data_IF_579311111218
#
_entry.id   IF_579311111218
#
_cell.length_a   1.000
_cell.length_b   1.000
_cell.length_c   1.000
_cell.angle_alpha   90.00
_cell.angle_beta   90.00
_cell.angle_gamma   90.00
#
_symmetry.space_group_name_H-M   'P 1'
#
loop_
_entity.id
_entity.type
_entity.pdbx_description
1 polymer ?
#
# COMPACT_ATOMS: atom_id res chain seq x y z
N UNK A 1 -19.81 -9.63 -1.33
CA UNK A 1 -20.61 -8.75 -1.97
C UNK A 1 -19.80 -7.59 -2.04
N UNK A 2 -19.88 -6.43 -2.86
CA UNK A 2 -18.81 -5.84 -3.20
C UNK A 2 -18.84 -4.62 -2.10
N UNK A 3 -17.86 -4.01 -1.24
CA UNK A 3 -18.14 -2.95 -0.71
C UNK A 3 -17.24 -1.84 -0.45
N UNK A 4 -16.26 -1.64 -1.53
CA UNK A 4 -15.17 -1.15 -1.94
C UNK A 4 -14.53 -1.22 -2.93
N UNK A 5 -14.40 0.02 -3.80
CA UNK A 5 -13.36 -0.07 -5.03
C UNK A 5 -11.98 -0.04 -4.92
N UNK A 6 -11.13 -0.92 -5.56
CA UNK A 6 -10.00 -0.87 -5.42
C UNK A 6 -9.37 -0.24 -6.62
N UNK A 7 -8.96 0.74 -6.56
CA UNK A 7 -8.75 1.85 -7.89
C UNK A 7 -6.51 1.93 -7.57
N UNK A 8 -6.20 0.83 -8.58
CA UNK A 8 -4.60 0.69 -8.97
C UNK A 8 -3.87 1.68 -9.71
N UNK A 9 -2.83 2.65 -9.19
CA UNK A 9 -2.02 3.31 -9.61
C UNK A 9 -0.84 3.50 -9.46
N UNK A 10 -0.28 1.95 -9.99
CA UNK A 10 1.17 1.76 -9.54
C UNK A 10 1.40 1.74 -10.85
N UNK A 11 3.28 2.68 -10.75
CA UNK A 11 3.48 2.65 -11.87
C UNK A 11 4.97 2.27 -11.77
N UNK A 12 5.73 1.10 -12.40
CA UNK A 12 7.12 0.58 -13.00
C UNK A 12 7.54 1.80 -13.00
N UNK A 13 8.63 1.54 -12.16
CA UNK A 13 9.98 2.14 -12.03
C UNK A 13 9.64 3.67 -11.62
N UNK A 14 8.74 4.02 -10.99
CA UNK A 14 8.81 5.51 -10.61
C UNK A 14 9.32 5.38 -9.38
N UNK A 15 9.46 6.79 -8.76
CA UNK A 15 9.63 6.95 -7.72
C UNK A 15 9.14 8.64 -7.16
N UNK A 16 9.61 9.12 -5.80
CA UNK A 16 8.51 10.26 -5.41
C UNK A 16 8.43 11.42 -6.33
N UNK A 17 9.39 11.52 -6.75
CA UNK A 17 10.04 12.60 -7.85
C UNK A 17 8.99 12.89 -8.76
N UNK A 18 8.39 11.58 -9.76
CA UNK A 18 7.49 11.26 -10.47
C UNK A 18 6.17 11.36 -10.25
N UNK A 19 6.43 11.10 -8.90
CA UNK A 19 4.78 10.94 -8.14
C UNK A 19 3.82 12.76 -7.77
N UNK A 20 4.83 13.43 -7.20
CA UNK A 20 4.47 14.59 -6.70
C UNK A 20 4.36 15.46 -8.29
N UNK A 21 4.88 15.04 -9.37
CA UNK A 21 4.50 16.11 -10.86
C UNK A 21 3.02 15.69 -11.34
N UNK A 22 2.52 14.72 -10.80
CA UNK A 22 1.10 14.59 -10.86
C UNK A 22 -0.17 13.95 -10.05
N UNK A 23 0.52 14.39 -9.25
CA UNK A 23 -0.24 14.29 -8.08
C UNK A 23 -2.00 15.13 -7.82
N UNK A 24 -1.75 16.12 -8.72
CA UNK A 24 -3.40 16.59 -8.83
C UNK A 24 -3.95 16.06 -9.89
N UNK A 25 -3.03 15.71 -11.35
CA UNK A 25 -3.84 14.75 -12.41
C UNK A 25 -4.52 14.00 -11.58
N UNK A 26 -4.01 12.70 -10.58
CA UNK A 26 -4.47 11.63 -9.95
C UNK A 26 -5.65 11.83 -9.08
N UNK A 27 -5.17 12.84 -8.29
CA UNK A 27 -5.99 13.02 -7.24
C UNK A 27 -6.40 15.00 -6.90
N UNK A 28 -7.14 15.16 -8.42
CA UNK A 28 -8.27 16.04 -8.42
C UNK A 28 -8.76 16.38 -7.20
N UNK A 29 -8.62 18.46 -6.51
CA UNK A 29 -9.00 17.79 -5.43
C UNK A 29 -10.37 18.70 -6.00
N UNK A 30 -10.90 18.92 -6.90
CA UNK A 30 -12.01 19.51 -7.72
C UNK A 30 -12.85 18.11 -7.83
N UNK A 31 -12.17 17.09 -7.74
CA UNK A 31 -12.84 15.41 -8.10
C UNK A 31 -14.40 15.35 -7.76
N UNK A 32 -15.43 15.10 -8.18
CA UNK A 32 -16.96 14.72 -7.35
C UNK A 32 -17.02 13.93 -6.34
N UNK A 33 -16.20 12.75 -6.27
CA UNK A 33 -15.85 11.95 -5.65
C UNK A 33 -14.28 11.93 -5.09
N UNK A 34 -13.95 11.50 -4.21
CA UNK A 34 -12.75 11.60 -3.22
C UNK A 34 -12.75 10.27 -3.13
N UNK A 35 -11.60 9.32 -2.69
CA UNK A 35 -11.18 8.00 -1.89
C UNK A 35 -11.41 8.49 -0.93
N UNK A 36 -11.94 7.48 0.06
CA UNK A 36 -11.98 7.27 1.48
C UNK A 36 -10.20 6.99 1.99
N UNK A 37 -9.61 5.76 1.08
CA UNK A 37 -8.59 5.46 1.47
C UNK A 37 -7.86 5.89 0.52
N UNK A 38 -6.13 6.01 0.81
CA UNK A 38 -5.15 6.56 -0.28
C UNK A 38 -3.72 5.54 0.50
N UNK A 39 -3.24 4.74 -0.29
CA UNK A 39 -1.95 4.06 0.51
C UNK A 39 -1.05 4.18 -0.53
N UNK A 40 -0.16 4.91 0.22
CA UNK A 40 1.13 5.69 -0.49
C UNK A 40 2.61 4.58 -0.04
N UNK A 41 2.95 4.45 -1.52
CA UNK A 41 4.20 3.07 -1.59
C UNK A 41 5.11 3.21 -2.64
N UNK A 42 6.19 4.65 -1.94
CA UNK A 42 7.61 4.88 -2.71
C UNK A 42 8.71 4.65 -1.55
N UNK A 43 10.01 4.68 -1.97
CA UNK A 43 10.88 4.37 -1.53
C UNK A 43 11.60 3.54 -1.73
N UNK A 44 11.65 2.34 -2.62
CA UNK A 44 12.00 1.33 -3.42
C UNK A 44 13.06 1.84 -4.21
N UNK A 45 12.38 2.67 -5.26
CA UNK A 45 13.23 3.03 -6.37
C UNK A 45 14.16 4.12 -5.88
N UNK A 46 13.14 5.43 -4.92
CA UNK A 46 14.23 6.23 -4.33
C UNK A 46 15.55 5.96 -3.83
N UNK A 47 16.13 5.08 -3.05
CA UNK A 47 16.71 4.40 -2.18
C UNK A 47 17.81 4.09 -2.81
N UNK A 48 17.89 3.45 -4.22
CA UNK A 48 19.04 3.25 -5.30
C UNK A 48 20.17 4.13 -4.68
N UNK A 49 21.51 3.74 -5.42
CA UNK A 49 22.50 4.62 -5.17
C UNK A 49 22.22 5.31 -6.44
N UNK A 50 22.92 6.57 -6.55
CA UNK A 50 23.36 7.86 -7.51
C UNK A 50 24.06 7.00 -8.34
N UNK A 51 23.53 7.15 -9.69
CA UNK A 51 24.64 6.82 -10.88
C UNK A 51 25.30 8.28 -11.02
N UNK A 52 26.84 8.01 -11.60
CA UNK A 52 27.81 8.77 -12.07
C UNK A 52 27.52 10.02 -12.84
N UNK A 53 26.25 9.02 -13.94
CA UNK A 53 25.35 10.31 -15.07
C UNK A 53 24.69 11.34 -14.42
N UNK A 54 24.09 11.51 -13.27
CA UNK A 54 23.23 12.24 -12.45
C UNK A 54 21.65 11.45 -13.15
N UNK A 55 21.57 10.81 -14.19
CA UNK A 55 20.57 10.22 -14.65
C UNK A 55 20.09 8.74 -13.51
N UNK A 56 18.55 8.43 -13.64
CA UNK A 56 18.33 6.71 -12.55
C UNK A 56 16.95 7.21 -11.99
N UNK A 57 16.75 6.15 -10.99
CA UNK A 57 15.65 6.30 -10.09
C UNK A 57 16.04 6.92 -8.53
N UNK A 58 16.85 6.81 -8.16
CA UNK A 58 17.64 7.57 -7.10
C UNK A 58 16.88 9.02 -6.88
N UNK A 59 16.16 9.51 -5.77
CA UNK A 59 15.96 10.80 -5.62
C UNK A 59 16.98 10.91 -3.71
N UNK A 60 17.53 12.26 -3.44
CA UNK A 60 18.86 11.50 -2.01
C UNK A 60 17.15 11.98 -1.48
N UNK A 61 18.05 11.65 -0.12
CA UNK A 61 17.27 11.31 1.08
C UNK A 61 16.58 12.46 1.82
N UNK A 62 16.85 13.96 1.56
CA UNK A 62 16.19 14.93 1.75
C UNK A 62 15.09 15.37 1.47
N UNK A 63 15.28 15.35 -0.57
CA UNK A 63 14.44 15.43 -1.47
C UNK A 63 13.13 14.33 -0.81
N UNK A 64 13.72 12.82 -0.81
CA UNK A 64 12.48 12.00 -0.92
C UNK A 64 11.57 12.16 0.45
N UNK A 65 12.07 12.84 1.70
CA UNK A 65 11.31 13.23 2.89
C UNK A 65 10.67 14.85 2.30
N UNK A 66 10.91 15.21 2.05
CA UNK A 66 10.07 16.35 1.17
C UNK A 66 8.92 16.36 -0.05
N UNK A 67 9.04 15.32 -0.99
CA UNK A 67 8.68 14.71 -1.89
C UNK A 67 7.44 14.04 -1.10
N UNK A 68 7.75 13.28 0.21
CA UNK A 68 6.36 12.42 0.48
C UNK A 68 5.91 13.42 1.68
N UNK A 69 6.21 14.43 2.12
CA UNK A 69 5.64 15.40 2.74
C UNK A 69 4.74 16.13 1.93
N UNK A 70 5.02 16.71 0.81
CA UNK A 70 4.11 16.97 -0.17
C UNK A 70 3.00 15.91 -0.46
N UNK A 71 3.19 15.03 -1.11
CA UNK A 71 2.21 13.51 -1.12
C UNK A 71 1.31 13.51 0.14
N UNK A 72 1.86 13.63 0.86
CA UNK A 72 0.71 13.63 2.03
C UNK A 72 -0.51 14.60 2.68
N UNK A 73 0.33 16.09 2.60
CA UNK A 73 0.02 17.03 2.21
C UNK A 73 -1.18 17.32 1.89
N UNK A 74 -0.63 16.84 0.12
CA UNK A 74 -2.40 16.59 -1.00
C UNK A 74 -3.17 16.26 -0.85
N UNK A 75 -2.96 14.54 -0.36
CA UNK A 75 -3.78 13.45 0.15
C UNK A 75 -5.16 14.33 1.29
N UNK A 76 -4.20 14.60 2.18
CA UNK A 76 -4.82 15.15 3.44
C UNK A 76 -5.52 15.88 2.95
N UNK A 77 -5.34 16.69 2.17
CA UNK A 77 -5.94 18.23 1.42
C UNK A 77 -7.19 17.96 0.53
N UNK A 78 -7.58 16.40 0.24
CA UNK A 78 -8.25 15.88 -0.59
C UNK A 78 -10.21 15.78 0.41
N UNK A 79 -10.27 15.80 1.56
CA UNK A 79 -11.51 15.69 2.31
C UNK A 79 -11.51 15.77 3.81
N UNK A 80 -12.26 16.24 4.63
CA UNK A 80 -11.73 15.60 5.81
C UNK A 80 -12.29 14.33 6.19
N UNK A 81 -13.11 13.17 5.58
CA UNK A 81 -12.62 11.90 5.61
C UNK A 81 -11.75 10.98 4.95
N UNK A 82 -10.71 11.53 3.86
CA UNK A 82 -9.98 11.30 3.34
C UNK A 82 -8.60 10.32 4.58
N UNK A 83 -8.58 9.17 4.44
CA UNK A 83 -7.54 8.28 4.88
C UNK A 83 -6.45 8.42 4.46
N UNK A 84 -5.25 8.27 5.04
CA UNK A 84 -3.75 8.04 4.33
C UNK A 84 -3.25 7.10 4.96
N UNK A 85 -2.51 5.81 4.80
CA UNK A 85 -1.29 5.05 5.33
C UNK A 85 -0.62 5.04 4.27
N UNK A 86 0.42 5.28 4.59
CA UNK A 86 2.39 4.94 3.99
C UNK A 86 2.49 3.81 4.02
N UNK A 87 3.06 3.31 3.26
CA UNK A 87 3.86 2.32 3.10
C UNK A 87 5.41 2.73 3.04
N UNK A 88 6.37 1.70 4.35
CA UNK A 88 7.61 2.07 3.83
C UNK A 88 8.33 1.87 3.57
N UNK A 89 9.93 1.59 3.00
CA UNK A 89 10.04 0.95 2.04
C UNK A 89 10.33 -0.69 2.89
N UNK A 90 10.53 -1.73 1.73
CA UNK A 90 11.05 -2.64 2.10
C UNK A 90 12.31 -3.21 3.07
N UNK A 91 12.86 -4.47 2.87
CA UNK A 91 14.03 -4.70 3.09
C UNK A 91 14.34 -5.66 1.47
N UNK A 92 15.29 -6.10 0.91
CA UNK A 92 15.76 -6.84 -0.35
C UNK A 92 16.08 -8.01 -0.41
N UNK A 93 16.63 -8.68 -0.96
CA UNK A 93 17.35 -9.86 -1.42
C UNK A 93 18.67 -9.34 -1.64
N UNK A 94 19.85 -9.07 -1.50
CA UNK A 94 20.95 -8.54 -2.30
C UNK A 94 21.47 -9.61 -3.02
N UNK A 95 21.85 -10.57 -2.27
CA UNK A 95 22.08 -12.12 -3.02
C UNK A 95 21.56 -12.22 -4.58
N UNK A 96 19.94 -12.75 -4.49
CA UNK A 96 19.14 -12.63 -5.77
C UNK A 96 19.72 -11.20 -6.46
N UNK A 97 19.54 -9.60 -6.15
CA UNK A 97 20.14 -9.00 -6.86
C UNK A 97 21.46 -8.67 -7.61
N UNK A 98 22.22 -9.22 -6.71
CA UNK A 98 23.79 -9.66 -7.34
C UNK A 98 23.59 -10.56 -8.62
N UNK A 99 22.96 -11.36 -8.29
CA UNK A 99 23.15 -12.58 -9.06
C UNK A 99 22.33 -11.92 -10.71
N UNK A 100 21.11 -10.78 -10.34
CA UNK A 100 20.69 -10.23 -11.55
C UNK A 100 21.45 -9.28 -12.64
N UNK A 101 22.31 -10.24 -13.25
CA UNK A 101 23.23 -9.08 -14.07
C UNK A 101 22.86 -9.20 -15.42
N UNK A 102 22.40 -8.06 -15.89
CA UNK A 102 21.68 -7.44 -16.90
C UNK A 102 23.23 -7.26 -17.95
N UNK A 103 22.92 -7.50 -19.24
CA UNK A 103 23.66 -7.03 -20.36
C UNK A 103 23.54 -5.67 -20.97
N UNK A 104 22.17 -4.95 -20.77
CA UNK A 104 21.60 -3.95 -21.45
C UNK A 104 22.05 -2.81 -19.96
N UNK A 105 21.39 -2.93 -18.95
CA UNK A 105 21.39 -1.96 -17.99
C UNK A 105 22.70 -1.95 -17.16
N UNK A 106 23.25 -0.89 -16.57
CA UNK A 106 24.08 -0.54 -15.66
C UNK A 106 23.86 -1.30 -14.24
N UNK A 107 24.97 -1.78 -13.65
CA UNK A 107 24.77 -2.18 -11.98
C UNK A 107 23.93 -1.38 -11.20
N UNK A 108 23.43 -2.52 -10.87
CA UNK A 108 22.00 -1.27 -9.79
C UNK A 108 22.76 -1.31 -8.70
N UNK A 109 22.90 -0.46 -8.05
CA UNK A 109 23.67 0.19 -6.58
C UNK A 109 21.82 -0.42 -5.98
N UNK A 110 21.55 -1.08 -4.84
CA UNK A 110 20.94 -1.02 -4.32
C UNK A 110 20.91 -1.98 -2.75
N UNK A 111 20.76 -1.37 -2.08
CA UNK A 111 21.49 -2.39 -0.73
C UNK A 111 20.25 -2.07 0.22
N UNK A 112 20.15 -3.48 1.54
CA UNK A 112 19.34 -2.81 2.75
C UNK A 112 19.65 -1.78 3.39
N UNK A 113 20.84 -1.39 3.35
CA UNK A 113 21.41 0.11 4.41
C UNK A 113 20.66 0.88 3.66
N UNK A 114 20.85 1.03 2.74
CA UNK A 114 19.90 2.72 2.17
C UNK A 114 18.59 2.50 1.67
N UNK A 115 18.32 1.09 2.12
CA UNK A 115 16.29 0.80 2.22
C UNK A 115 16.12 1.39 3.22
N UNK A 116 16.96 0.92 4.52
CA UNK A 116 16.61 1.11 5.81
C UNK A 116 16.61 2.71 6.42
N UNK A 117 17.60 3.23 5.45
CA UNK A 117 17.58 4.62 6.14
C UNK A 117 16.20 5.44 5.13
N UNK A 118 15.64 5.08 4.18
CA UNK A 118 14.35 5.78 3.87
C UNK A 118 12.78 5.03 4.35
N UNK A 119 13.15 3.70 4.69
CA UNK A 119 12.29 3.09 5.74
C UNK A 119 12.11 4.45 6.82
N UNK A 120 12.98 4.56 7.69
CA UNK A 120 12.88 5.03 8.69
C UNK A 120 13.28 6.28 8.76
N UNK A 121 12.79 7.29 7.86
CA UNK A 121 12.61 8.35 7.24
C UNK A 121 11.50 8.56 6.90
N UNK A 122 10.66 7.51 6.50
CA UNK A 122 9.53 7.63 5.73
C UNK A 122 8.75 7.47 7.04
N UNK A 123 8.77 6.74 8.54
CA UNK A 123 8.30 6.72 9.57
C UNK A 123 8.11 7.69 10.38
N UNK A 124 9.24 8.63 10.63
CA UNK A 124 9.53 9.65 11.17
C UNK A 124 8.35 10.80 10.69
N UNK A 125 8.82 10.91 9.29
CA UNK A 125 7.65 11.81 8.84
C UNK A 125 6.49 11.46 8.99
N UNK A 126 5.90 10.27 8.76
CA UNK A 126 4.83 9.95 9.24
C UNK A 126 4.27 10.66 10.85
N UNK A 127 4.97 10.38 11.62
CA UNK A 127 5.04 10.14 12.71
C UNK A 127 4.64 12.13 13.07
N UNK A 128 5.71 12.68 12.13
CA UNK A 128 5.29 14.08 12.57
C UNK A 128 3.95 14.75 11.83
N UNK A 129 3.92 14.01 10.66
CA UNK A 129 2.70 14.59 10.16
C UNK A 129 1.48 13.97 10.43
N UNK A 130 1.38 13.45 11.69
CA UNK A 130 0.15 12.56 12.73
C UNK A 130 -0.64 11.49 11.27
N UNK A 131 0.02 10.40 10.37
CA UNK A 131 -0.31 9.72 9.66
C UNK A 131 0.23 9.05 9.76
N UNK A 132 -0.84 7.45 9.49
CA UNK A 132 -0.66 6.01 9.63
C UNK A 132 0.87 5.68 8.47
N UNK A 133 1.10 4.85 9.33
CA UNK A 133 2.68 4.34 8.11
C UNK A 133 2.71 2.82 8.76
N UNK A 134 3.22 1.89 7.65
CA UNK A 134 3.22 -0.04 7.93
C UNK A 134 4.63 0.30 7.91
N UNK A 135 5.46 -0.55 8.92
CA UNK A 135 6.62 -0.69 8.41
C UNK A 135 6.66 -1.95 7.78
N UNK A 136 6.98 -1.77 6.70
CA UNK A 136 7.44 -3.41 5.75
C UNK A 136 8.60 -3.41 6.09
N UNK A 137 9.74 -2.82 6.67
CA UNK A 137 10.94 -2.91 6.52
C UNK A 137 11.05 -4.14 7.94
N UNK A 138 10.56 -3.81 8.89
CA UNK A 138 10.41 -4.87 10.10
C UNK A 138 9.29 -5.99 9.80
N UNK A 139 7.94 -5.62 9.16
CA UNK A 139 7.15 -6.84 9.10
C UNK A 139 7.43 -7.86 8.23
N UNK A 140 8.29 -7.46 7.05
CA UNK A 140 8.18 -8.82 6.46
C UNK A 140 9.46 -9.51 7.00
N UNK A 141 10.60 -9.15 7.57
CA UNK A 141 11.54 -9.53 8.72
C UNK A 141 11.04 -10.51 9.74
N UNK A 142 9.68 -10.58 10.12
CA UNK A 142 9.23 -11.32 11.01
C UNK A 142 9.31 -12.89 10.78
N UNK A 143 9.67 -13.09 9.60
CA UNK A 143 9.35 -13.98 8.88
C UNK A 143 10.96 -14.80 8.95
N UNK A 144 11.06 -16.08 9.08
CA UNK A 144 13.03 -16.46 9.06
C UNK A 144 13.21 -16.28 7.72
N UNK A 145 12.99 -17.02 6.65
CA UNK A 145 13.33 -17.13 5.42
C UNK A 145 12.35 -15.50 4.56
N UNK A 146 12.53 -14.79 5.47
CA UNK A 146 11.86 -13.58 4.79
C UNK A 146 12.48 -13.11 3.24
N UNK A 147 13.95 -13.35 3.05
CA UNK A 147 14.77 -12.81 2.28
C UNK A 147 14.36 -13.86 0.48
N UNK A 148 13.83 -15.33 0.91
CA UNK A 148 13.86 -16.15 -0.81
C UNK A 148 11.97 -16.13 -0.38
N UNK A 149 11.48 -16.06 0.41
CA UNK A 149 9.90 -16.20 0.38
C UNK A 149 9.28 -15.17 -0.08
N UNK A 150 9.68 -14.36 0.30
CA UNK A 150 9.02 -12.77 -0.06
C UNK A 150 9.10 -11.63 -0.97
N UNK A 151 10.15 -12.34 -1.84
CA UNK A 151 10.39 -12.08 -3.09
C UNK A 151 10.75 -12.51 -4.41
N UNK A 152 10.16 -12.15 -5.56
CA UNK A 152 10.40 -13.32 -6.91
C UNK A 152 11.47 -12.84 -7.31
N UNK A 153 12.17 -11.63 -7.48
CA UNK A 153 13.47 -11.34 -7.80
C UNK A 153 14.65 -10.09 -7.39
N UNK A 154 13.92 -10.95 -6.27
CA UNK A 154 14.77 -9.87 -4.74
C UNK A 154 14.60 -8.36 -4.43
N UNK A 155 13.51 -7.80 -5.49
CA UNK A 155 13.12 -6.35 -5.33
C UNK A 155 11.66 -6.55 -5.16
N UNK A 156 11.20 -7.84 -6.09
CA UNK A 156 9.43 -7.17 -5.76
C UNK A 156 8.69 -8.45 -5.01
N UNK A 157 7.53 -8.21 -4.13
CA UNK A 157 7.13 -9.36 -3.34
C UNK A 157 6.30 -10.13 -4.43
N UNK A 158 6.88 -11.27 -3.45
CA UNK A 158 6.03 -13.06 -3.91
C UNK A 158 4.45 -12.53 -3.50
N UNK A 159 3.64 -13.51 -3.39
CA UNK A 159 2.37 -14.01 -3.22
C UNK A 159 2.53 -13.85 -1.19
N UNK A 160 3.70 -14.41 -1.01
CA UNK A 160 3.68 -14.69 0.25
C UNK A 160 4.17 -13.49 0.70
N UNK A 161 5.29 -12.63 0.02
CA UNK A 161 5.49 -10.97 0.49
C UNK A 161 3.90 -10.32 0.56
N UNK A 162 3.47 -10.48 -0.09
CA UNK A 162 1.99 -9.51 -0.70
C UNK A 162 1.21 -10.14 0.55
N UNK A 163 1.11 -10.79 0.86
CA UNK A 163 0.36 -11.60 1.45
C UNK A 163 0.50 -10.75 3.55
N UNK A 164 1.44 -10.71 3.54
CA UNK A 164 2.19 -9.91 4.75
C UNK A 164 1.67 -8.34 4.88
N UNK A 165 1.70 -8.03 3.50
CA UNK A 165 1.82 -6.23 3.17
C UNK A 165 -0.29 -6.76 3.73
N UNK A 166 -0.80 -7.10 3.13
CA UNK A 166 -2.06 -7.39 3.14
C UNK A 166 -2.50 -7.27 4.83
N UNK A 167 -1.78 -8.22 5.74
CA UNK A 167 -1.91 -8.21 7.11
C UNK A 167 -1.83 -7.14 7.43
N UNK A 168 -0.47 -6.27 7.12
CA UNK A 168 -1.13 -5.31 8.35
C UNK A 168 -1.47 -4.70 7.38
N UNK A 169 -1.87 -4.12 6.32
CA UNK A 169 -3.13 -3.07 6.10
C UNK A 169 -4.39 -3.60 7.10
N UNK A 170 -4.81 -4.44 6.72
CA UNK A 170 -6.04 -5.10 7.72
C UNK A 170 -6.02 -4.49 9.00
N UNK A 171 -4.93 -5.00 9.49
CA UNK A 171 -4.16 -4.82 11.48
C UNK A 171 -4.67 -3.19 11.31
N UNK A 172 -3.92 -2.40 10.73
CA UNK A 172 -4.43 -0.92 10.50
C UNK A 172 -5.52 -0.34 11.09
N UNK A 173 -6.56 -0.74 9.42
CA UNK A 173 -7.98 -0.78 9.19
C UNK A 173 -9.03 -1.17 10.61
N UNK A 174 -8.40 -2.13 11.45
CA UNK A 174 -8.93 -2.91 12.07
C UNK A 174 -8.91 -1.90 13.55
N UNK A 175 -7.83 -1.45 14.17
CA UNK A 175 -7.34 -1.11 15.37
C UNK A 175 -7.48 0.52 15.36
N UNK A 176 -7.14 1.25 13.75
CA UNK A 176 -7.97 2.69 14.10
C UNK A 176 -9.24 3.13 13.89
N UNK A 177 -9.31 3.99 15.28
CA UNK A 177 -10.56 4.76 15.00
C UNK A 177 -11.08 5.85 14.48
N UNK A 178 -10.71 5.60 13.13
CA UNK A 178 -11.19 6.63 12.26
C UNK A 178 -12.94 6.61 12.04
N UNK A 179 -13.63 7.63 11.76
CA UNK A 179 -15.02 8.53 11.25
C UNK A 179 -15.14 8.23 9.80
N UNK A 180 -16.01 7.41 8.61
CA UNK A 180 -16.50 6.37 9.19
C UNK A 180 -15.17 5.53 8.95
N UNK A 181 -15.66 4.42 9.86
CA UNK A 181 -14.36 2.85 9.94
C UNK A 181 -14.40 2.44 8.56
N UNK A 182 -13.29 2.32 7.88
CA UNK A 182 -12.89 1.01 6.85
C UNK A 182 -12.42 0.33 6.78
N UNK A 183 -12.65 -0.44 8.18
CA UNK A 183 -12.71 -1.87 8.41
C UNK A 183 -13.57 -2.88 7.63
N UNK A 184 -13.91 -3.64 7.00
CA UNK A 184 -14.58 -3.94 5.83
C UNK A 184 -15.79 -4.86 6.54
N UNK A 185 -15.43 -5.04 8.05
CA UNK A 185 -16.84 -5.57 8.29
C UNK A 185 -17.96 -4.44 8.63
N UNK A 186 -17.14 -3.09 8.94
CA UNK A 186 -18.31 -2.17 9.00
C UNK A 186 -18.19 -1.39 7.51
N UNK A 187 -18.33 -1.72 6.31
CA UNK A 187 -17.98 -1.02 5.20
C UNK A 187 -19.53 -1.07 4.77
N UNK A 188 -20.68 -0.06 4.40
CA UNK A 188 -21.82 -1.25 3.81
C UNK A 188 -21.79 -1.75 2.71
N UNK A 189 -22.45 -3.18 2.79
CA UNK A 189 -22.64 -4.34 1.41
C UNK A 189 -23.38 -3.19 0.40
N UNK A 190 -22.78 -3.07 -0.77
CA UNK A 190 -23.12 -2.44 -2.19
C UNK A 190 -24.94 -3.22 -2.61
N UNK A 191 -26.05 -2.37 -2.53
CA UNK A 191 -27.22 -3.59 -3.11
C UNK A 191 -27.22 -4.79 -2.13
N UNK A 192 -27.52 -3.79 -0.73
CA UNK A 192 -27.90 -5.39 0.02
C UNK A 192 -29.60 -4.70 0.84
N UNK A 193 -30.47 -4.77 -0.14
CA UNK A 193 -32.02 -4.42 0.07
C UNK A 193 -32.33 -5.71 0.39
N UNK A 194 -33.50 -6.33 1.35
CA UNK A 194 -33.89 -7.52 0.90
C UNK A 194 -34.69 -7.83 0.17
N UNK A 195 -35.02 -8.69 -0.64
CA UNK A 195 -35.61 -8.73 -1.96
C UNK A 195 -36.46 -10.51 -1.78
N UNK A 196 -37.38 -9.65 -2.80
CA UNK A 196 -38.64 -11.02 -2.94
C UNK A 196 -37.91 -12.20 -3.37
N UNK A 197 -36.82 -11.89 -4.34
CA UNK A 197 -36.23 -13.35 -5.21
C UNK A 197 -34.90 -13.28 -4.78
N UNK A 198 -34.44 -13.44 -3.23
CA UNK A 198 -33.80 -14.19 -2.29
C UNK A 198 -34.37 -15.50 -1.95
N UNK A 199 -33.14 -16.11 -1.35
CA UNK A 199 -33.68 -17.90 -1.04
C UNK A 199 -34.64 -17.72 -0.67
N UNK A 200 -35.69 -18.46 -0.51
CA UNK A 200 -36.68 -18.59 0.35
C UNK A 200 -36.33 -19.39 1.77
N UNK A 201 -37.26 -19.17 2.82
CA UNK A 201 -36.94 -20.06 4.34
C UNK A 201 -38.17 -21.12 4.24
N UNK A 202 -37.57 -22.05 5.17
CA UNK A 202 -38.26 -23.19 5.16
C UNK A 202 -39.89 -23.04 5.43
N UNK A 203 -40.15 -22.37 5.32
CA UNK A 203 -41.37 -21.48 6.38
C UNK A 203 -42.36 -21.38 5.26
N UNK A 204 -41.71 -20.97 4.06
CA UNK A 204 -42.13 -20.83 2.07
C UNK A 204 -42.81 -19.40 2.71
N UNK A 205 -42.53 -18.61 3.78
CA UNK A 205 -43.36 -17.16 3.72
C UNK A 205 -42.22 -16.05 3.71
N UNK A 206 -41.61 -16.06 4.05
CA UNK A 206 -39.75 -15.05 4.01
C UNK A 206 -38.71 -15.80 3.30
N UNK A 207 -37.92 -14.85 3.02
CA UNK A 207 -36.70 -14.72 2.29
C UNK A 207 -35.42 -14.30 3.34
N UNK A 208 -34.46 -14.49 3.28
CA UNK A 208 -33.35 -14.52 3.66
C UNK A 208 -32.37 -13.88 2.53
N UNK A 209 -31.74 -12.82 2.73
CA UNK A 209 -31.06 -12.00 2.13
C UNK A 209 -29.42 -12.50 2.74
N UNK A 210 -28.71 -13.04 1.55
CA UNK A 210 -27.35 -13.56 1.25
C UNK A 210 -26.42 -12.53 1.61
N UNK A 211 -26.69 -11.03 1.39
CA UNK A 211 -25.45 -10.27 1.31
C UNK A 211 -24.53 -10.31 2.22
N UNK A 212 -24.81 -10.21 3.19
CA UNK A 212 -23.43 -10.52 4.70
C UNK A 212 -23.14 -11.84 4.40
N UNK A 213 -24.02 -12.68 3.81
CA UNK A 213 -23.28 -14.14 4.01
C UNK A 213 -21.32 -13.73 3.88
N UNK A 214 -20.36 -14.11 4.75
CA UNK A 214 -19.24 -14.33 4.21
C UNK A 214 -18.96 -15.98 3.80
N UNK A 215 -18.84 -16.03 2.69
CA UNK A 215 -18.28 -17.75 1.98
C UNK A 215 -16.75 -17.55 2.10
N UNK A 216 -16.34 -18.90 2.45
CA UNK A 216 -15.09 -19.25 2.82
C UNK A 216 -13.27 -18.47 1.99
N UNK A 217 -12.98 -18.00 2.66
CA UNK A 217 -11.65 -17.83 2.18
C UNK A 217 -10.16 -18.20 2.69
N UNK A 218 -9.68 -18.47 1.98
CA UNK A 218 -8.33 -19.44 2.47
C UNK A 218 -7.80 -18.47 3.53
N UNK A 219 -7.84 -17.29 3.53
CA UNK A 219 -7.68 -16.40 5.06
C UNK A 219 -8.44 -15.26 5.26
N UNK A 220 -8.92 -15.98 6.88
CA UNK A 220 -9.67 -15.27 7.36
C UNK A 220 -9.37 -14.15 8.15
N UNK A 221 -9.58 -12.79 7.48
CA UNK A 221 -9.10 -11.82 7.89
C UNK A 221 -9.70 -11.29 9.14
N UNK A 222 -9.86 -11.35 9.93
CA UNK A 222 -10.52 -11.13 11.41
C UNK A 222 -10.12 -10.21 12.08
#
# INVERSE_FOLDING_TARGET
MLQADILVRGYIGWNSRRAVQVIDKIFPKDAPVQPSLVIVYFGGNDSMGAHPSGLGPHVPLPEYIQNMRKIGNHLKSLSETTRVIFLSCPPLNEEMLRELQSSVLSDLDRTNETCHQYSEACIELCKEMDLKVIDLWTALQKREDWATACFTDGVHLSSEGSNIVVEEILKVLKEVEWEPSLHWKSLPTEFAEDSPYDLVLADGKSTINPSDWTFHREIQWD
#
